data_IF_779334998850
#
_entry.id   IF_779334998850
#
_cell.length_a   1.000
_cell.length_b   1.000
_cell.length_c   1.000
_cell.angle_alpha   90.00
_cell.angle_beta   90.00
_cell.angle_gamma   90.00
#
_symmetry.space_group_name_H-M   'P 1'
#
loop_
_entity.id
_entity.type
_entity.pdbx_description
1 polymer ?
#
# COMPACT_ATOMS: atom_id res chain seq x y z
N UNK A 1 38.55 6.43 3.88
CA UNK A 1 37.83 6.92 4.17
C UNK A 1 36.03 5.92 3.73
N UNK A 2 35.52 5.50 4.76
CA UNK A 2 34.19 4.14 4.36
C UNK A 2 33.48 5.01 3.62
N UNK A 3 32.71 4.58 2.34
CA UNK A 3 31.78 4.87 1.64
C UNK A 3 30.08 5.11 2.60
N UNK A 4 29.71 6.66 2.55
CA UNK A 4 28.47 6.98 2.97
C UNK A 4 27.73 6.14 2.08
N UNK A 5 26.81 5.52 3.00
CA UNK A 5 25.55 4.67 2.23
C UNK A 5 24.76 5.54 1.88
N UNK A 6 23.88 5.58 0.96
CA UNK A 6 23.21 6.87 0.54
C UNK A 6 21.87 6.16 0.46
N UNK A 7 20.22 6.40 0.51
CA UNK A 7 19.11 5.96 0.43
C UNK A 7 17.98 7.14 -0.48
N UNK A 8 17.65 6.64 -1.72
CA UNK A 8 17.07 7.74 -2.04
C UNK A 8 15.68 7.53 -2.14
N UNK A 9 14.58 8.68 -1.57
CA UNK A 9 13.28 8.95 -1.61
C UNK A 9 12.18 8.86 -2.39
N UNK A 10 11.54 8.60 -2.96
CA UNK A 10 10.34 8.92 -3.40
C UNK A 10 9.14 9.29 -2.49
N UNK A 11 8.59 10.31 -2.96
CA UNK A 11 7.21 10.46 -2.35
C UNK A 11 5.99 10.70 -3.65
N UNK A 12 4.25 9.48 -3.49
CA UNK A 12 3.76 10.47 -3.99
C UNK A 12 2.20 10.21 -3.91
N UNK A 13 2.33 11.61 -2.96
CA UNK A 13 1.19 12.15 -2.69
C UNK A 13 -0.17 12.51 -3.37
N UNK A 14 -1.10 12.47 -3.41
CA UNK A 14 -2.20 12.93 -3.91
C UNK A 14 -3.46 11.92 -3.85
N UNK A 15 -3.18 10.87 -2.99
CA UNK A 15 -4.23 9.65 -3.06
C UNK A 15 -3.96 8.58 -4.46
N UNK A 16 -4.85 8.42 -5.25
CA UNK A 16 -4.89 7.83 -6.56
C UNK A 16 -4.76 8.67 -7.79
N UNK A 17 -5.03 10.08 -7.82
CA UNK A 17 -4.75 10.69 -8.95
C UNK A 17 -3.35 10.94 -9.92
N UNK A 18 -2.30 10.34 -8.99
CA UNK A 18 -0.96 10.71 -9.58
C UNK A 18 -0.34 9.09 -9.89
N UNK A 19 -0.94 8.00 -10.26
CA UNK A 19 -0.58 6.64 -10.26
C UNK A 19 0.39 6.64 -11.39
N UNK A 20 -0.04 7.36 -12.29
CA UNK A 20 0.56 7.15 -13.66
C UNK A 20 2.16 7.30 -13.17
N UNK A 21 2.36 8.12 -12.16
CA UNK A 21 4.05 8.82 -11.72
C UNK A 21 4.85 7.55 -11.06
N UNK A 22 3.84 6.41 -10.42
CA UNK A 22 4.63 5.34 -9.83
C UNK A 22 5.25 4.39 -10.79
N UNK A 23 5.74 4.73 -12.17
CA UNK A 23 6.78 4.12 -13.31
C UNK A 23 7.71 4.60 -13.12
N UNK A 24 8.05 5.80 -12.94
CA UNK A 24 9.37 6.48 -13.15
C UNK A 24 10.61 5.88 -11.76
N UNK A 25 10.18 6.10 -10.58
CA UNK A 25 11.12 5.49 -10.08
C UNK A 25 11.77 3.99 -10.32
N UNK A 26 10.61 3.45 -10.36
CA UNK A 26 10.56 2.13 -10.66
C UNK A 26 11.40 1.39 -11.85
N UNK A 27 12.59 1.26 -12.29
CA UNK A 27 12.73 0.47 -13.50
C UNK A 27 13.94 -0.64 -13.33
N UNK A 28 14.21 -1.68 -14.19
CA UNK A 28 14.71 -2.31 -14.34
C UNK A 28 15.95 -2.53 -13.39
N UNK A 29 17.14 -1.36 -13.42
CA UNK A 29 18.21 -1.39 -12.93
C UNK A 29 17.80 -1.13 -10.71
N UNK A 30 16.87 -0.44 -10.87
CA UNK A 30 16.73 0.04 -9.28
C UNK A 30 15.60 -1.07 -8.57
N UNK A 31 15.60 -1.85 -9.44
CA UNK A 31 14.18 -2.98 -8.78
C UNK A 31 14.39 -3.32 -7.41
N UNK A 32 16.00 -3.91 -7.73
CA UNK A 32 16.63 -4.92 -7.08
C UNK A 32 16.57 -4.78 -5.58
N UNK A 33 16.80 -3.27 -5.89
CA UNK A 33 17.11 -2.44 -3.99
C UNK A 33 15.81 -1.48 -3.66
N UNK A 34 14.75 -1.59 -4.61
CA UNK A 34 13.50 -0.92 -4.46
C UNK A 34 12.45 -1.77 -3.23
N UNK A 35 12.36 -0.38 -2.38
CA UNK A 35 10.83 -1.15 -1.63
C UNK A 35 10.05 -0.24 -1.00
N UNK A 36 8.61 -0.74 -1.09
CA UNK A 36 7.98 0.13 -1.01
C UNK A 36 7.44 0.61 0.44
N UNK A 37 6.91 1.61 0.73
CA UNK A 37 6.09 2.10 2.13
C UNK A 37 4.52 2.32 1.96
N UNK A 38 3.74 1.83 1.89
CA UNK A 38 2.30 2.36 1.73
C UNK A 38 1.92 3.19 2.69
N UNK A 39 1.71 4.07 3.19
CA UNK A 39 0.64 5.52 4.23
C UNK A 39 -0.47 5.46 3.79
N UNK A 40 -1.49 4.92 5.39
CA UNK A 40 -2.22 4.97 4.95
C UNK A 40 -3.25 6.02 6.13
N UNK A 41 -3.98 6.75 6.01
CA UNK A 41 -4.53 8.09 7.03
C UNK A 41 -5.64 6.89 8.30
N UNK A 42 -5.76 6.35 9.29
CA UNK A 42 -6.53 5.66 9.86
C UNK A 42 -7.31 6.49 9.96
N UNK A 43 -7.23 8.14 10.43
CA UNK A 43 -8.44 8.70 11.04
C UNK A 43 -9.45 8.84 9.62
N UNK A 44 -9.74 8.21 8.64
CA UNK A 44 -10.62 8.11 7.60
C UNK A 44 -10.74 6.93 7.32
N UNK A 45 -11.82 5.53 7.36
CA UNK A 45 -11.89 4.29 6.98
C UNK A 45 -12.03 4.15 6.08
N UNK A 46 -13.36 4.90 5.56
CA UNK A 46 -13.87 5.33 4.29
C UNK A 46 -12.89 4.96 3.49
N UNK A 47 -11.63 5.40 3.10
CA UNK A 47 -10.60 5.84 2.62
C UNK A 47 -9.57 4.93 2.63
N UNK A 48 -9.29 4.17 3.42
CA UNK A 48 -8.82 3.22 3.81
C UNK A 48 -8.43 2.06 2.52
N UNK A 49 -9.69 1.37 2.67
CA UNK A 49 -9.60 0.00 0.81
C UNK A 49 -9.46 0.99 -0.23
N UNK A 50 -10.14 1.61 -0.69
CA UNK A 50 -9.99 2.27 -2.20
C UNK A 50 -8.53 2.92 -2.26
N UNK A 51 -8.03 3.43 -1.34
CA UNK A 51 -6.95 4.10 -1.41
C UNK A 51 -5.53 2.97 -1.46
N UNK A 52 -5.42 2.02 -0.62
CA UNK A 52 -4.36 0.89 -0.14
C UNK A 52 -4.76 0.11 -1.63
N UNK A 53 -5.85 -0.23 -2.26
CA UNK A 53 -6.29 -1.74 -3.58
C UNK A 53 -5.46 -0.82 -4.42
N UNK A 54 -5.90 0.26 -4.81
CA UNK A 54 -5.60 0.91 -6.27
C UNK A 54 -4.06 1.75 -5.79
N UNK A 55 -3.57 1.95 -5.13
CA UNK A 55 -1.91 1.96 -5.06
C UNK A 55 -1.24 0.66 -5.08
N UNK A 56 -1.57 -0.35 -4.34
CA UNK A 56 -0.82 -1.78 -4.80
C UNK A 56 -1.41 -2.34 -5.67
N UNK A 57 -2.13 -2.60 -6.33
CA UNK A 57 -2.29 -3.08 -7.51
C UNK A 57 -1.39 -1.93 -8.84
N UNK A 58 -1.71 -0.68 -8.66
CA UNK A 58 -1.19 0.01 -9.67
C UNK A 58 0.61 -0.34 -9.68
N UNK A 59 0.88 -0.52 -8.45
CA UNK A 59 2.23 -0.15 -8.35
C UNK A 59 2.63 -1.51 -8.17
N UNK A 60 1.89 -3.20 -8.01
CA UNK A 60 2.55 -4.78 -8.42
C UNK A 60 1.98 -4.59 -9.75
N UNK A 61 1.03 -4.33 -10.57
CA UNK A 61 1.15 -4.31 -12.54
C UNK A 61 2.59 -3.80 -12.60
N UNK A 62 2.93 -2.41 -12.01
CA UNK A 62 4.08 -1.77 -12.69
C UNK A 62 5.76 -2.82 -12.46
N UNK A 63 5.52 -3.31 -11.49
CA UNK A 63 6.51 -4.15 -10.84
C UNK A 63 6.76 -5.60 -11.75
N UNK A 64 5.37 -6.04 -11.17
CA UNK A 64 5.43 -7.50 -12.57
C UNK A 64 6.26 -7.15 -13.99
N UNK A 65 5.58 -6.29 -14.38
CA UNK A 65 5.68 -5.36 -15.92
C UNK A 65 7.68 -5.62 -16.25
N UNK A 66 7.99 -4.72 -15.10
CA UNK A 66 9.18 -4.75 -14.87
C UNK A 66 10.53 -5.95 -14.53
N UNK A 67 9.94 -6.98 -14.03
CA UNK A 67 10.45 -8.07 -13.71
C UNK A 67 10.14 -8.96 -14.83
N UNK A 68 9.39 -8.88 -16.05
CA UNK A 68 9.07 -9.86 -17.07
C UNK A 68 10.32 -9.17 -17.79
N UNK A 69 10.30 -7.64 -17.93
CA UNK A 69 11.34 -7.39 -18.61
C UNK A 69 12.60 -7.96 -18.39
N UNK A 70 13.08 -7.45 -17.18
CA UNK A 70 14.07 -8.21 -16.47
C UNK A 70 14.75 -9.57 -16.80
N UNK A 71 13.25 -10.65 -16.81
CA UNK A 71 13.32 -11.84 -17.19
C UNK A 71 14.17 -11.91 -18.12
N UNK A 72 13.86 -11.02 -19.23
CA UNK A 72 14.12 -11.81 -20.76
C UNK A 72 15.54 -11.13 -20.95
N UNK A 73 16.39 -10.15 -20.34
CA UNK A 73 17.88 -10.02 -20.35
C UNK A 73 18.50 -10.79 -19.46
N UNK A 74 17.88 -10.90 -17.99
CA UNK A 74 18.85 -11.77 -16.99
C UNK A 74 17.51 -12.77 -16.37
N UNK A 75 17.38 -13.84 -16.69
CA UNK A 75 16.26 -14.87 -16.37
C UNK A 75 16.80 -15.02 -14.73
N UNK A 76 18.16 -15.09 -14.39
CA UNK A 76 18.44 -15.80 -12.77
C UNK A 76 18.57 -14.41 -11.75
N UNK A 77 18.71 -13.45 -12.30
CA UNK A 77 18.48 -11.99 -11.28
C UNK A 77 16.93 -12.07 -11.34
N UNK A 78 15.98 -11.76 -11.73
CA UNK A 78 14.38 -12.15 -11.74
C UNK A 78 13.76 -13.74 -11.04
N UNK A 79 14.23 -13.99 -11.32
CA UNK A 79 14.41 -15.58 -10.67
C UNK A 79 14.74 -15.88 -9.04
N UNK A 80 15.97 -14.95 -8.38
CA UNK A 80 16.43 -14.70 -7.00
C UNK A 80 15.65 -13.70 -6.76
N UNK A 81 14.75 -13.43 -7.54
CA UNK A 81 13.76 -11.89 -6.77
C UNK A 81 12.19 -12.49 -5.91
N UNK A 82 12.30 -13.43 -7.41
CA UNK A 82 11.01 -13.97 -6.72
C UNK A 82 10.73 -14.85 -5.30
N UNK A 83 12.43 -15.48 -5.63
CA UNK A 83 12.74 -16.84 -4.13
C UNK A 83 12.92 -15.61 -3.23
N UNK A 84 13.77 -14.25 -3.24
CA UNK A 84 13.99 -13.72 -1.89
C UNK A 84 12.75 -13.23 -1.47
N UNK A 85 11.52 -12.91 -1.93
CA UNK A 85 10.09 -12.39 -1.46
C UNK A 85 9.72 -13.75 -0.47
N UNK A 86 9.76 -14.86 -0.86
CA UNK A 86 9.41 -15.93 0.08
C UNK A 86 10.45 -16.46 1.15
N UNK A 87 11.51 -15.34 1.39
CA UNK A 87 12.78 -15.80 2.43
C UNK A 87 12.42 -15.08 3.48
N UNK A 88 11.30 -14.24 3.45
CA UNK A 88 10.96 -13.45 4.72
C UNK A 88 9.58 -14.18 5.29
N UNK A 89 9.06 -15.05 4.98
CA UNK A 89 8.21 -16.25 5.29
C UNK A 89 8.81 -17.60 5.44
N UNK A 90 8.65 -17.93 7.12
CA UNK A 90 9.44 -19.40 7.10
C UNK A 90 8.85 -21.01 6.43
N UNK A 91 9.92 -21.33 6.23
CA UNK A 91 9.32 -22.51 5.25
C UNK A 91 7.95 -23.42 5.61
N UNK A 92 7.83 -23.50 6.82
CA UNK A 92 6.69 -24.15 7.18
C UNK A 92 5.50 -23.68 8.41
N UNK A 93 5.94 -22.00 7.29
CA UNK A 93 4.54 -21.26 7.98
C UNK A 93 2.88 -21.76 7.00
N UNK A 94 2.46 -21.94 8.09
CA UNK A 94 0.99 -22.72 7.53
C UNK A 94 -0.13 -21.89 6.77
N UNK A 95 0.35 -20.66 6.61
CA UNK A 95 -0.29 -19.98 5.14
C UNK A 95 0.44 -19.90 4.35
N UNK A 96 1.42 -20.75 4.06
CA UNK A 96 2.45 -19.93 3.06
C UNK A 96 1.87 -20.41 1.67
N UNK A 97 0.65 -21.24 1.06
CA UNK A 97 0.54 -21.93 0.01
C UNK A 97 -1.14 -20.78 -0.11
N UNK A 98 -1.55 -19.98 1.04
CA UNK A 98 -2.45 -19.12 1.06
C UNK A 98 -2.69 -17.58 0.92
N UNK A 99 -1.23 -17.19 1.07
CA UNK A 99 -0.91 -15.88 0.56
C UNK A 99 -0.35 -15.81 -0.77
N UNK A 100 -0.33 -14.22 -1.55
CA UNK A 100 0.69 -13.75 -2.67
C UNK A 100 1.33 -12.75 -2.37
N UNK A 101 2.42 -12.75 -1.85
CA UNK A 101 3.23 -11.98 -1.40
C UNK A 101 3.40 -10.81 -2.49
N UNK A 102 3.48 -9.57 -1.95
CA UNK A 102 4.13 -8.70 -2.89
C UNK A 102 5.84 -8.56 -3.45
N UNK A 103 5.68 -8.17 -5.00
CA UNK A 103 7.26 -9.01 -5.56
C UNK A 103 8.57 -8.00 -5.14
N UNK A 104 8.19 -7.12 -4.25
CA UNK A 104 9.42 -6.28 -3.58
C UNK A 104 8.90 -6.05 -2.26
N UNK A 105 9.96 -5.99 -1.41
CA UNK A 105 9.83 -5.65 0.20
C UNK A 105 8.59 -4.59 0.49
N UNK A 106 7.60 -4.88 0.80
CA UNK A 106 6.56 -3.83 1.28
C UNK A 106 6.08 -3.81 2.98
N UNK A 107 5.89 -2.80 3.49
CA UNK A 107 5.69 -2.06 4.60
C UNK A 107 4.30 -1.18 4.74
N UNK A 108 3.41 -1.72 5.19
CA UNK A 108 2.19 -0.73 5.40
C UNK A 108 2.08 0.19 6.71
N UNK A 109 2.10 1.33 6.67
CA UNK A 109 1.94 2.02 7.70
C UNK A 109 0.48 2.47 8.14
N UNK A 110 0.05 2.08 9.21
CA UNK A 110 -1.27 3.53 9.82
C UNK A 110 -0.80 4.72 10.21
N UNK A 111 -1.18 5.90 9.60
CA UNK A 111 -0.61 7.02 10.04
C UNK A 111 -1.78 7.52 11.04
N UNK A 112 -1.60 8.44 11.73
CA UNK A 112 -2.82 9.39 13.02
C UNK A 112 -3.19 8.62 14.00
N UNK A 113 -2.58 7.06 14.27
CA UNK A 113 -3.18 6.62 15.32
C UNK A 113 -3.33 6.77 16.61
N UNK A 114 -3.09 8.32 16.71
CA UNK A 114 -3.64 9.53 18.29
C UNK A 114 -5.01 9.97 17.77
N UNK A 115 -5.65 9.97 16.40
CA UNK A 115 -7.46 10.14 16.20
C UNK A 115 -7.52 8.53 16.43
N UNK A 116 -6.95 7.62 15.62
CA UNK A 116 -7.19 6.25 15.45
C UNK A 116 -8.07 5.33 17.09
N UNK A 117 -7.16 5.55 18.02
CA UNK A 117 -7.03 4.82 18.83
C UNK A 117 -8.49 5.59 19.88
N UNK A 118 -8.94 6.85 19.35
CA UNK A 118 -9.97 7.33 20.60
C UNK A 118 -11.53 6.96 19.38
N UNK A 119 -11.48 5.50 18.54
CA UNK A 119 -12.56 5.09 17.29
C UNK A 119 -13.62 3.89 18.30
N UNK A 120 -14.51 4.21 17.90
CA UNK A 120 -15.20 2.81 18.57
C UNK A 120 -14.54 1.30 18.46
N UNK A 121 -14.65 0.31 19.66
CA UNK A 121 -13.56 -0.84 19.83
C UNK A 121 -14.62 -1.52 18.54
N UNK A 122 -15.30 -1.64 18.30
CA UNK A 122 -15.37 -2.16 17.06
C UNK A 122 -15.48 -2.03 15.55
N UNK A 123 -15.30 -0.95 15.86
CA UNK A 123 -14.84 -0.19 14.68
C UNK A 123 -13.46 -0.39 14.38
N UNK A 124 -12.22 -0.33 15.49
CA UNK A 124 -10.55 -0.18 15.54
C UNK A 124 -10.30 -1.69 14.69
N UNK A 125 -11.59 -2.99 15.58
CA UNK A 125 -11.40 -4.49 15.23
C UNK A 125 -11.69 -4.49 14.01
N UNK A 126 -12.38 -4.06 13.32
CA UNK A 126 -12.28 -4.35 12.09
C UNK A 126 -11.00 -3.79 11.16
N UNK A 127 -10.67 -2.25 11.55
CA UNK A 127 -9.56 -1.90 10.89
C UNK A 127 -8.37 -2.89 10.94
N UNK A 128 -8.32 -2.88 12.48
CA UNK A 128 -6.62 -3.42 12.42
C UNK A 128 -7.18 -5.11 11.55
N UNK A 129 -8.32 -6.16 12.02
CA UNK A 129 -8.26 -7.14 11.37
C UNK A 129 -7.61 -7.49 9.86
N UNK A 130 -8.40 -6.39 9.65
CA UNK A 130 -8.30 -5.72 7.70
C UNK A 130 -6.68 -5.21 7.68
N UNK A 131 -6.48 -4.59 8.10
CA UNK A 131 -5.29 -4.32 8.12
C UNK A 131 -3.91 -5.25 7.96
N UNK A 132 -4.32 -6.03 9.28
CA UNK A 132 -3.46 -7.59 9.50
C UNK A 132 -3.50 -8.19 8.72
N UNK A 133 -4.50 -9.08 7.89
CA UNK A 133 -5.45 -9.58 6.79
C UNK A 133 -4.02 -9.46 5.42
N UNK A 134 -4.25 -8.25 5.44
CA UNK A 134 -3.99 -7.32 3.80
C UNK A 134 -2.51 -7.34 3.96
N UNK A 135 -1.72 -7.31 5.25
CA UNK A 135 -0.43 -7.34 5.60
C UNK A 135 0.20 -8.69 5.43
N UNK A 136 -0.54 -9.43 5.90
CA UNK A 136 0.06 -10.97 6.13
C UNK A 136 0.06 -11.22 4.58
N UNK A 137 -1.29 -11.59 3.81
CA UNK A 137 -1.34 -11.71 2.47
C UNK A 137 -0.04 -11.16 1.39
N UNK A 138 -0.03 -9.70 1.75
CA UNK A 138 1.10 -9.46 0.61
C UNK A 138 2.64 -10.04 1.33
N UNK A 139 2.53 -10.64 2.19
CA UNK A 139 4.11 -11.03 2.85
C UNK A 139 4.66 -9.23 3.40
N UNK A 140 4.06 -8.44 4.29
CA UNK A 140 4.65 -7.08 4.51
C UNK A 140 4.46 -6.97 5.96
N UNK A 141 5.17 -5.58 6.22
CA UNK A 141 5.11 -5.73 7.34
C UNK A 141 3.89 -4.40 8.35
N UNK A 142 3.00 -4.45 9.13
CA UNK A 142 2.42 -3.63 9.94
C UNK A 142 2.96 -2.81 10.83
N UNK A 143 2.57 -1.70 10.55
CA UNK A 143 3.06 -0.68 11.87
C UNK A 143 1.77 0.47 11.75
N UNK A 144 1.70 0.71 13.62
CA UNK A 144 0.61 1.72 13.34
C UNK A 144 1.91 3.22 13.92
N UNK A 145 1.61 4.31 13.37
CA UNK A 145 2.36 5.68 13.88
C UNK A 145 1.43 6.58 14.43
N UNK A 146 1.79 7.73 15.09
CA UNK A 146 1.40 9.14 15.24
C UNK A 146 2.82 9.89 15.52
N UNK A 147 2.46 11.72 16.06
CA UNK A 147 2.91 12.75 16.17
C UNK A 147 3.97 12.34 17.37
N UNK A 148 3.77 10.75 17.89
CA UNK A 148 4.82 10.24 18.95
C UNK A 148 6.06 10.10 18.91
N UNK A 149 7.03 10.89 19.32
CA UNK A 149 8.33 10.49 19.06
C UNK A 149 9.00 9.05 19.39
N UNK A 150 8.16 7.81 20.53
CA UNK A 150 8.63 6.49 20.29
C UNK A 150 8.26 5.92 18.95
N UNK A 151 6.86 6.31 18.40
CA UNK A 151 6.51 5.29 17.43
C UNK A 151 7.04 6.00 15.92
N UNK A 152 7.62 6.86 16.23
CA UNK A 152 8.71 7.47 14.94
C UNK A 152 9.79 7.06 14.98
N UNK A 153 10.76 6.80 16.01
CA UNK A 153 11.59 5.70 15.99
C UNK A 153 11.35 5.12 16.19
N UNK A 154 10.75 3.79 15.92
CA UNK A 154 10.05 2.59 15.45
C UNK A 154 10.05 2.65 13.75
N UNK A 155 9.24 3.60 13.70
CA UNK A 155 9.19 3.41 12.02
C UNK A 155 10.72 4.33 11.50
N UNK A 156 11.18 4.95 11.53
CA UNK A 156 12.95 5.69 11.47
C UNK A 156 13.49 4.27 11.60
N UNK A 157 13.33 3.16 12.16
CA UNK A 157 14.07 2.19 12.46
C UNK A 157 13.56 0.98 11.32
N UNK A 158 12.45 1.31 11.04
CA UNK A 158 11.91 0.14 9.63
C UNK A 158 12.69 0.56 8.65
N UNK A 159 12.25 1.79 8.57
CA UNK A 159 13.10 2.51 6.92
C UNK A 159 14.51 2.66 7.08
N UNK A 160 15.24 2.61 8.09
CA UNK A 160 16.85 2.17 8.09
C UNK A 160 16.68 0.85 7.57
N UNK A 161 15.82 -0.43 7.76
CA UNK A 161 16.19 -1.90 7.90
C UNK A 161 15.74 -1.89 6.25
N UNK A 162 14.67 -0.89 5.82
CA UNK A 162 14.61 -1.10 4.05
C UNK A 162 15.50 -0.60 3.37
N UNK A 163 16.65 0.09 3.86
CA UNK A 163 17.48 1.18 3.04
C UNK A 163 18.86 0.31 2.80
N UNK A 164 19.16 -0.20 4.01
CA UNK A 164 20.30 -0.75 4.39
C UNK A 164 20.95 -1.90 4.89
N UNK A 165 19.33 -2.61 4.92
CA UNK A 165 19.58 -4.24 5.35
C UNK A 165 20.07 -4.45 6.81
N UNK A 166 19.59 -3.79 7.76
CA UNK A 166 20.01 -3.93 9.17
C UNK A 166 18.90 -4.54 9.82
N UNK A 167 19.64 -5.98 10.80
CA UNK A 167 18.64 -7.02 11.35
C UNK A 167 17.48 -6.52 11.05
N UNK A 168 16.50 -7.73 11.40
CA UNK A 168 14.69 -7.03 11.32
C UNK A 168 14.77 -7.36 12.85
N UNK A 169 13.67 -6.25 13.36
CA UNK A 169 12.86 -6.58 14.85
C UNK A 169 11.84 -7.99 15.13
N UNK A 170 12.55 -8.86 15.83
CA UNK A 170 11.31 -9.90 16.30
C UNK A 170 10.16 -9.13 17.08
N UNK A 171 10.18 -7.62 17.04
CA UNK A 171 9.00 -7.62 17.81
C UNK A 171 7.51 -7.64 17.05
N UNK A 172 6.86 -8.15 17.34
CA UNK A 172 4.94 -8.22 17.72
C UNK A 172 4.62 -7.67 18.32
N UNK A 173 3.53 -6.90 18.09
CA UNK A 173 2.46 -6.50 18.89
C UNK A 173 1.06 -6.53 18.12
N UNK A 174 0.12 -7.31 18.16
CA UNK A 174 -1.32 -7.34 17.94
C UNK A 174 -2.28 -7.37 18.31
N UNK A 175 -2.36 -6.58 19.39
CA UNK A 175 -3.13 -5.86 20.81
C UNK A 175 -3.62 -4.64 19.92
N UNK A 176 -5.08 -4.60 19.50
CA UNK A 176 -5.60 -3.59 18.60
C UNK A 176 -6.21 -2.38 19.83
N UNK A 177 -5.81 -2.98 21.20
CA UNK A 177 -5.74 -0.99 22.18
C UNK A 177 -4.07 -0.40 21.98
N UNK A 178 -3.72 -1.30 21.42
CA UNK A 178 -2.45 -0.22 21.05
C UNK A 178 -2.08 -0.34 19.74
N UNK A 179 -0.55 0.80 19.38
CA UNK A 179 -0.22 0.66 17.95
C UNK A 179 -0.03 -0.42 17.81
N UNK A 180 -0.31 -0.85 16.36
CA UNK A 180 -0.05 -2.36 15.65
C UNK A 180 1.54 -2.19 15.39
N UNK A 181 2.00 -3.47 15.31
CA UNK A 181 3.60 -3.18 15.15
C UNK A 181 3.97 -4.70 14.72
N UNK A 182 3.90 -5.24 13.43
CA UNK A 182 4.00 -6.46 13.12
C UNK A 182 5.66 -7.25 11.70
N UNK A 183 6.22 -7.42 12.18
CA UNK A 183 6.76 -7.77 11.20
C UNK A 183 6.33 -8.91 10.23
N UNK A 184 6.50 -8.71 8.91
CA UNK A 184 6.59 -10.00 8.23
C UNK A 184 7.02 -11.00 8.67
N UNK A 185 6.21 -12.09 8.50
CA UNK A 185 6.14 -13.61 8.69
C UNK A 185 5.81 -13.70 9.95
N UNK A 186 5.65 -12.83 11.07
CA UNK A 186 5.19 -13.33 12.10
C UNK A 186 3.91 -13.32 12.67
N UNK A 187 2.94 -13.06 11.80
CA UNK A 187 1.61 -12.92 11.57
C UNK A 187 0.42 -14.04 11.19
N UNK A 188 -0.86 -14.71 11.34
CA UNK A 188 -1.13 -15.90 10.84
C UNK A 188 -2.43 -15.70 10.80
N UNK A 189 -3.31 -16.48 9.69
CA UNK A 189 -4.18 -16.51 9.13
C UNK A 189 -5.13 -16.93 10.45
N UNK A 190 -4.69 -17.89 10.98
CA UNK A 190 -5.52 -18.35 12.01
C UNK A 190 -5.19 -17.20 13.47
N UNK A 191 -4.51 -16.80 13.51
CA UNK A 191 -4.37 -15.62 14.72
C UNK A 191 -5.09 -14.10 14.16
N UNK A 192 -5.28 -13.83 12.90
CA UNK A 192 -6.02 -12.77 12.66
C UNK A 192 -7.54 -13.00 12.62
N UNK A 193 -7.92 -14.51 12.25
CA UNK A 193 -9.38 -14.68 12.18
C UNK A 193 -10.59 -14.64 10.89
N UNK A 194 -11.43 -14.92 11.21
CA UNK A 194 -12.36 -14.55 9.88
C UNK A 194 -12.56 -13.16 10.13
N UNK A 195 -13.13 -12.48 9.24
CA UNK A 195 -13.68 -10.88 8.82
C UNK A 195 -14.72 -10.92 9.62
N UNK A 196 -14.25 -9.88 10.50
CA UNK A 196 -15.59 -9.43 11.64
C UNK A 196 -17.20 -9.10 11.18
N UNK A 197 -18.26 -10.28 10.72
CA UNK A 197 -19.03 -9.95 10.29
C UNK A 197 -20.23 -10.54 11.22
N UNK A 198 -20.99 -9.87 11.54
CA UNK A 198 -22.32 -10.66 12.01
C UNK A 198 -22.78 -12.15 11.34
N UNK A 199 -22.84 -13.15 12.15
CA UNK A 199 -22.60 -14.59 12.04
C UNK A 199 -23.21 -15.24 10.50
N UNK A 200 -24.71 -14.52 10.41
CA UNK A 200 -25.69 -14.96 9.47
C UNK A 200 -25.25 -14.30 7.64
N UNK A 201 -24.30 -13.31 7.81
CA UNK A 201 -23.68 -13.07 6.56
C UNK A 201 -22.53 -13.86 5.75
N UNK A 202 -21.76 -13.99 6.30
CA UNK A 202 -20.21 -14.49 5.63
C UNK A 202 -20.87 -15.64 4.29
N UNK A 203 -21.49 -16.66 4.88
CA UNK A 203 -22.05 -17.66 3.38
C UNK A 203 -23.00 -16.84 2.28
N UNK A 204 -23.35 -15.71 2.77
CA UNK A 204 -24.18 -14.98 1.59
C UNK A 204 -23.09 -14.35 0.98
N UNK A 205 -22.36 -13.82 1.33
CA UNK A 205 -21.26 -12.93 0.26
C UNK A 205 -20.67 -13.89 -0.47
N UNK A 206 -20.89 -14.16 -1.90
CA UNK A 206 -20.50 -14.64 -3.07
C UNK A 206 -18.91 -14.13 -3.30
N UNK A 207 -17.97 -14.82 -2.68
CA UNK A 207 -16.50 -13.93 -3.21
C UNK A 207 -15.76 -15.38 -4.03
N UNK A 208 -14.51 -14.78 -4.21
CA UNK A 208 -14.01 -16.02 -5.49
C UNK A 208 -12.53 -15.65 -4.91
N UNK A 209 -12.31 -15.09 -3.43
CA UNK A 209 -10.83 -14.75 -2.98
C UNK A 209 -10.66 -14.09 -1.77
N UNK A 210 -10.41 -14.96 -0.61
CA UNK A 210 -10.00 -14.31 0.46
C UNK A 210 -10.00 -12.31 0.41
N UNK A 211 -9.26 -11.92 -0.54
CA UNK A 211 -9.11 -10.62 -0.48
C UNK A 211 -10.54 -9.96 -0.75
N UNK A 212 -11.30 -10.37 -1.90
CA UNK A 212 -12.62 -10.15 -2.16
C UNK A 212 -13.89 -10.30 -0.40
N UNK A 213 -13.51 -11.45 -0.12
CA UNK A 213 -14.33 -11.55 0.63
C UNK A 213 -13.81 -10.32 1.79
N UNK A 214 -12.94 -9.58 2.63
CA UNK A 214 -12.32 -8.37 2.97
C UNK A 214 -12.85 -7.32 2.58
N UNK A 215 -12.75 -7.47 1.32
CA UNK A 215 -13.37 -6.19 0.58
C UNK A 215 -14.66 -5.89 0.82
N UNK A 216 -15.58 -7.01 0.56
CA UNK A 216 -16.94 -6.75 0.70
C UNK A 216 -17.75 -6.65 2.26
N UNK A 217 -16.96 -7.21 3.19
CA UNK A 217 -16.90 -6.56 4.82
C UNK A 217 -16.50 -5.28 5.03
N UNK A 218 -14.89 -4.98 4.72
CA UNK A 218 -14.73 -3.83 5.04
C UNK A 218 -15.67 -2.88 4.20
N UNK A 219 -15.92 -3.02 3.25
CA UNK A 219 -16.96 -1.61 2.36
C UNK A 219 -18.44 -1.50 2.65
N UNK A 220 -19.00 -2.79 3.35
CA UNK A 220 -20.39 -2.79 3.76
C UNK A 220 -20.29 -2.25 5.49
N UNK A 221 -18.90 -2.01 5.81
CA UNK A 221 -19.10 -1.38 7.24
C UNK A 221 -18.99 0.35 6.90
N UNK A 222 -17.82 0.60 6.34
CA UNK A 222 -16.91 1.61 5.21
C UNK A 222 -16.97 1.69 3.95
N UNK A 223 -18.12 2.44 3.63
CA UNK A 223 -18.66 2.49 2.66
C UNK A 223 -18.04 3.64 1.64
N UNK A 224 -16.95 3.30 0.40
CA UNK A 224 -16.24 4.02 -0.20
C UNK A 224 -16.90 5.57 -0.22
N UNK A 225 -16.61 6.86 0.27
CA UNK A 225 -16.64 7.99 -0.31
C UNK A 225 -16.21 8.32 -1.64
N UNK A 226 -16.98 8.82 -3.05
CA UNK A 226 -16.99 9.37 -4.08
C UNK A 226 -15.33 9.62 -4.05
N UNK A 227 -14.59 9.65 -5.10
CA UNK A 227 -13.46 10.25 -4.68
C UNK A 227 -13.15 11.27 -5.83
N UNK A 228 -13.39 12.84 -5.58
CA UNK A 228 -13.42 13.72 -6.34
C UNK A 228 -11.99 13.74 -6.58
N UNK A 229 -11.75 12.95 -7.83
CA UNK A 229 -10.14 12.71 -8.53
C UNK A 229 -10.03 14.38 -8.60
N UNK A 230 -8.52 14.47 -8.67
CA UNK A 230 -8.02 16.09 -8.81
C UNK A 230 -8.43 15.86 -10.46
N UNK A 231 -8.03 14.97 -10.58
CA UNK A 231 -8.62 15.16 -12.54
C UNK A 231 -10.06 15.67 -12.72
N UNK A 232 -11.08 15.79 -11.73
CA UNK A 232 -12.52 16.48 -11.99
C UNK A 232 -11.68 18.14 -11.44
N UNK A 233 -10.84 18.36 -12.18
CA UNK A 233 -10.76 19.99 -12.09
C UNK A 233 -11.33 20.03 -13.25
N UNK A 234 -12.78 20.78 -13.66
CA UNK A 234 -12.99 21.00 -14.78
C UNK A 234 -11.77 22.42 -15.50
N UNK A 235 -11.41 22.00 -16.66
CA UNK A 235 -10.63 22.59 -17.18
C UNK A 235 -10.95 24.09 -17.12
N UNK A 236 -10.21 25.21 -16.42
CA UNK A 236 -10.55 26.45 -16.10
C UNK A 236 -10.24 27.47 -17.63
N UNK A 237 -9.54 26.59 -18.48
CA UNK A 237 -9.48 27.10 -20.04
C UNK A 237 -11.62 26.66 -20.85
N UNK A 238 -12.04 25.56 -20.20
CA UNK A 238 -13.53 25.59 -20.55
C UNK A 238 -14.05 26.20 -20.32
N UNK A 239 -13.97 26.67 -18.90
CA UNK A 239 -15.10 27.53 -18.15
C UNK A 239 -15.14 29.03 -18.58
N UNK A 240 -16.78 29.32 -19.48
CA UNK A 240 -17.26 30.50 -20.37
C UNK A 240 -17.14 31.39 -19.12
N UNK A 241 -16.61 31.67 -17.49
CA UNK A 241 -16.80 32.47 -16.94
C UNK A 241 -14.78 33.20 -16.87
N UNK A 242 -14.08 32.51 -17.43
CA UNK A 242 -12.56 33.25 -17.97
C UNK A 242 -12.56 32.90 -19.43
N UNK A 243 -13.36 33.33 -20.24
CA UNK A 243 -12.96 33.19 -21.92
C UNK A 243 -12.03 34.56 -22.21
N UNK A 244 -11.00 34.26 -22.82
CA UNK A 244 -10.55 35.87 -23.49
C UNK A 244 -9.99 35.35 -24.62
N UNK A 245 -10.88 36.30 -25.81
CA UNK A 245 -10.52 35.59 -26.96
C UNK A 245 -9.14 35.79 -27.60
N UNK A 246 -8.35 36.43 -27.08
CA UNK A 246 -6.97 36.47 -27.68
C UNK A 246 -6.16 35.19 -27.06
N UNK A 247 -6.33 34.51 -26.33
CA UNK A 247 -5.89 33.28 -25.29
C UNK A 247 -6.94 32.15 -25.97
N UNK A 248 -7.37 31.97 -26.36
CA UNK A 248 -8.75 31.07 -26.81
C UNK A 248 -8.28 30.89 -28.39
N UNK A 249 -8.00 32.24 -29.16
CA UNK A 249 -7.80 31.92 -30.56
C UNK A 249 -6.29 31.16 -30.35
N UNK A 250 -5.47 31.75 -29.57
CA UNK A 250 -4.08 30.95 -29.53
C UNK A 250 -3.95 29.09 -29.57
N UNK A 251 -4.63 28.85 -28.37
CA UNK A 251 -5.49 27.45 -28.08
C UNK A 251 -6.15 27.18 -29.31
N UNK A 252 -6.58 27.19 -30.16
CA UNK A 252 -7.18 27.07 -31.52
C UNK A 252 -6.15 26.57 -31.93
N UNK A 253 -5.41 27.10 -32.48
CA UNK A 253 -4.07 27.28 -33.17
C UNK A 253 -2.93 25.92 -32.83
N UNK A 254 -2.81 26.39 -31.48
CA UNK A 254 -2.08 25.57 -31.05
C UNK A 254 -2.62 23.88 -31.07
N UNK A 255 -3.69 23.56 -30.60
CA UNK A 255 -5.13 22.92 -30.67
C UNK A 255 -4.83 21.69 -32.38
N UNK A 256 -4.94 22.55 -33.02
CA UNK A 256 -4.53 22.77 -34.67
C UNK A 256 -3.20 22.03 -34.96
N UNK A 257 -2.12 22.06 -34.03
CA UNK A 257 -0.58 22.09 -34.65
C UNK A 257 -0.68 20.40 -33.60
N UNK A 258 -0.98 20.24 -32.57
CA UNK A 258 -1.01 19.33 -31.88
C UNK A 258 -1.82 17.75 -32.33
N UNK A 259 -2.75 18.37 -33.52
CA UNK A 259 -3.89 17.22 -33.86
C UNK A 259 -2.93 16.15 -34.89
#
# INVERSE_FOLDING_TARGET
MQPKDIAHFWELGGGTSLLDLISIPITSDTLRTFSIVLVLDLSKPNDLWPTMENLLQATKSHVNKVIMKLGKTNSKAASEMRQKIWSNMQKDHPDRELIDPFPIPLVIIGSKYDIFQDFDSEKRKVICKTLRFVAHYYGASLMFTSKSEALLLKIRGVINQLAFGIDKSKSVCVDQNKPLFITAGLDSLSQIGSPPVPDNDIGKLHAHSPMELWKKVYEKLFPPKSINTLKDIKDPARDPQYAESEVDEMRIQKDQVLS
#
